data_IF_860404509092
#
_entry.id   IF_860404509092
#
_cell.length_a   1.000
_cell.length_b   1.000
_cell.length_c   1.000
_cell.angle_alpha   90.00
_cell.angle_beta   90.00
_cell.angle_gamma   90.00
#
_symmetry.space_group_name_H-M   'P 1'
#
loop_
_entity.id
_entity.type
_entity.pdbx_description
1 polymer ?
#
# COMPACT_ATOMS: atom_id res chain seq x y z
N UNK A 1 -4.50 -15.26 -13.41
CA UNK A 1 -4.12 -15.22 -12.41
C UNK A 1 -2.56 -15.94 -12.76
N UNK A 2 -1.42 -14.90 -12.68
CA UNK A 2 -0.26 -15.31 -12.85
C UNK A 2 0.05 -16.37 -12.09
N UNK A 3 0.55 -17.65 -12.29
CA UNK A 3 1.18 -19.10 -11.74
C UNK A 3 2.26 -18.40 -11.08
N UNK A 4 2.13 -18.35 -9.80
CA UNK A 4 3.47 -17.81 -8.76
C UNK A 4 4.72 -18.78 -9.02
N UNK A 5 4.78 -20.30 -9.50
CA UNK A 5 5.92 -20.47 -10.23
C UNK A 5 6.88 -19.32 -10.93
N UNK A 6 6.47 -18.94 -11.29
CA UNK A 6 6.96 -17.52 -12.42
C UNK A 6 7.57 -17.02 -11.78
N UNK A 7 7.88 -16.40 -10.32
CA UNK A 7 8.40 -15.51 -9.07
C UNK A 7 9.28 -16.06 -8.45
N UNK A 8 9.36 -17.59 -8.69
CA UNK A 8 10.29 -17.95 -7.65
C UNK A 8 11.69 -17.56 -8.04
N UNK A 9 12.16 -16.99 -8.60
CA UNK A 9 13.67 -16.20 -9.17
C UNK A 9 13.39 -14.65 -8.79
N UNK A 10 12.41 -14.24 -8.02
CA UNK A 10 12.63 -13.24 -7.77
C UNK A 10 12.27 -13.02 -6.12
N UNK A 11 13.66 -12.73 -5.77
CA UNK A 11 14.02 -12.48 -4.13
C UNK A 11 13.07 -11.79 -3.29
N UNK A 12 11.76 -11.78 -2.56
CA UNK A 12 10.96 -10.88 -1.97
C UNK A 12 11.76 -10.47 -0.70
N UNK A 13 13.26 -11.17 -0.03
CA UNK A 13 13.51 -10.66 1.24
C UNK A 13 14.06 -9.27 0.96
N UNK A 14 13.68 -7.98 0.29
CA UNK A 14 14.26 -6.66 0.26
C UNK A 14 12.77 -6.17 1.21
N UNK A 15 11.71 -6.53 0.14
CA UNK A 15 10.26 -6.10 0.55
C UNK A 15 9.76 -6.71 1.94
N UNK A 16 10.23 -7.92 1.99
CA UNK A 16 9.44 -8.33 2.91
C UNK A 16 10.60 -7.18 4.67
N UNK A 17 11.51 -7.09 4.56
CA UNK A 17 12.45 -6.75 5.52
C UNK A 17 12.22 -5.02 5.99
N UNK A 18 11.29 -4.75 4.88
CA UNK A 18 11.31 -3.03 4.26
C UNK A 18 9.84 -3.03 5.31
N UNK A 19 9.37 -4.07 5.37
CA UNK A 19 7.46 -3.90 5.74
C UNK A 19 7.78 -4.43 7.56
N UNK A 20 8.41 -5.48 7.81
CA UNK A 20 9.44 -6.06 9.16
C UNK A 20 9.64 -4.79 9.71
N UNK A 21 10.40 -3.47 9.27
CA UNK A 21 10.61 -2.72 10.25
C UNK A 21 10.01 -1.67 10.38
N UNK A 22 9.03 -1.28 9.56
CA UNK A 22 7.60 -0.94 9.76
C UNK A 22 6.93 -1.10 10.80
N UNK A 23 6.39 -2.51 10.55
CA UNK A 23 6.02 -3.49 11.63
C UNK A 23 6.15 -3.05 12.86
N UNK A 24 7.76 -2.66 13.16
CA UNK A 24 8.56 -3.00 14.69
C UNK A 24 8.27 -1.03 15.10
N UNK A 25 7.98 -0.39 14.04
CA UNK A 25 7.40 1.18 14.36
C UNK A 25 8.32 2.35 13.62
N UNK A 26 8.95 1.67 12.48
CA UNK A 26 10.19 2.52 11.59
C UNK A 26 9.20 3.35 11.24
N UNK A 27 9.63 5.00 11.23
CA UNK A 27 8.62 5.85 9.88
C UNK A 27 10.12 6.67 9.56
N UNK A 28 9.54 6.05 7.96
CA UNK A 28 10.81 6.80 7.20
C UNK A 28 9.84 6.58 5.74
N UNK A 29 10.22 7.35 4.53
CA UNK A 29 9.46 7.42 3.45
C UNK A 29 9.89 5.65 2.87
N UNK A 30 8.54 5.98 2.28
CA UNK A 30 9.27 4.42 1.19
C UNK A 30 9.87 4.48 0.02
N UNK A 31 9.98 5.70 -0.57
CA UNK A 31 10.78 5.87 -2.15
C UNK A 31 12.10 5.36 -2.34
N UNK A 32 12.55 4.81 -3.02
CA UNK A 32 13.40 3.75 -3.27
C UNK A 32 13.93 3.17 -2.65
N UNK A 33 12.97 2.25 -1.36
CA UNK A 33 12.70 1.15 -1.09
C UNK A 33 12.30 -0.09 -1.73
N UNK A 34 13.18 -1.10 -1.60
CA UNK A 34 12.46 -2.42 -2.15
C UNK A 34 12.45 -2.12 -3.88
N UNK A 35 13.84 -1.54 -4.44
CA UNK A 35 13.96 -1.31 -6.29
C UNK A 35 12.95 -2.34 -7.15
N UNK A 36 12.33 -2.49 -7.46
CA UNK A 36 11.48 -3.70 -8.62
C UNK A 36 10.85 -4.28 -8.16
N UNK A 37 9.87 -3.66 -6.86
CA UNK A 37 9.10 -4.18 -6.20
C UNK A 37 7.91 -3.17 -6.24
N UNK A 38 6.59 -3.32 -6.47
CA UNK A 38 5.03 -2.50 -6.58
C UNK A 38 4.97 -1.82 -5.23
N UNK A 39 4.80 -0.99 -4.88
CA UNK A 39 4.62 -0.02 -3.92
C UNK A 39 3.04 0.41 -4.20
N UNK A 40 2.11 0.23 -3.27
CA UNK A 40 0.56 0.77 -3.51
C UNK A 40 0.53 1.92 -2.58
N UNK A 41 -0.83 2.84 -2.36
CA UNK A 41 -1.67 3.46 -1.77
C UNK A 41 -2.74 2.80 -1.47
N UNK A 42 -3.32 2.82 0.35
CA UNK A 42 -4.06 2.34 0.66
C UNK A 42 -4.83 2.81 1.20
N UNK A 43 -6.58 2.83 0.85
CA UNK A 43 -7.61 3.18 1.64
C UNK A 43 -8.51 2.03 2.43
N UNK A 44 -8.77 2.00 3.33
CA UNK A 44 -9.57 1.05 4.28
C UNK A 44 -10.67 1.99 4.77
N UNK A 45 -12.38 1.22 4.50
CA UNK A 45 -12.78 1.82 4.57
C UNK A 45 -13.85 0.62 5.69
N UNK A 46 -15.48 1.07 6.22
CA UNK A 46 -16.38 -0.07 6.71
C UNK A 46 -16.87 -0.35 5.72
N UNK A 47 -17.58 -1.55 5.70
CA UNK A 47 -18.14 -2.89 4.56
C UNK A 47 -19.20 -1.76 3.49
N UNK A 48 -19.98 -1.51 4.58
CA UNK A 48 -21.40 0.18 3.93
C UNK A 48 -20.46 0.60 3.10
N UNK A 49 -19.60 1.97 3.36
CA UNK A 49 -18.76 2.32 2.46
C UNK A 49 -17.80 1.61 1.07
N UNK A 50 -17.38 0.59 1.13
CA UNK A 50 -16.52 0.06 0.42
C UNK A 50 -17.37 -0.44 -0.69
N UNK A 51 -18.67 -0.10 -0.62
CA UNK A 51 -19.05 -0.86 -2.39
C UNK A 51 -19.34 0.72 -3.07
N UNK A 52 -19.06 1.61 -2.56
CA UNK A 52 -19.03 2.92 -2.97
C UNK A 52 -17.62 3.44 -3.44
N UNK A 53 -17.07 3.62 -2.85
CA UNK A 53 -15.66 3.25 -3.30
C UNK A 53 -15.07 2.33 -4.41
N UNK A 54 -15.55 1.11 -4.19
CA UNK A 54 -15.51 0.47 -5.57
C UNK A 54 -15.73 0.75 -6.72
N UNK A 55 -17.01 1.11 -6.69
CA UNK A 55 -17.99 1.77 -7.74
C UNK A 55 -17.39 2.87 -7.92
N UNK A 56 -16.81 4.15 -7.59
CA UNK A 56 -15.72 5.07 -7.88
C UNK A 56 -14.43 4.78 -8.43
N UNK A 57 -13.85 3.90 -7.91
CA UNK A 57 -12.50 3.19 -8.18
C UNK A 57 -13.00 2.55 -9.85
N UNK A 58 -13.92 1.59 -10.07
CA UNK A 58 -14.33 0.83 -11.12
C UNK A 58 -14.27 2.96 -12.48
N UNK A 59 -14.91 3.24 -11.88
CA UNK A 59 -15.94 4.64 -12.47
C UNK A 59 -14.80 5.86 -12.83
N UNK A 60 -13.14 5.47 -12.15
CA UNK A 60 -11.91 6.13 -12.40
C UNK A 60 -11.11 5.24 -12.13
N UNK A 61 -10.76 4.32 -13.41
CA UNK A 61 -9.93 3.19 -13.24
C UNK A 61 -8.66 3.33 -13.37
N UNK A 62 -7.93 5.09 -14.14
CA UNK A 62 -6.84 5.68 -14.21
C UNK A 62 -6.52 6.76 -13.00
N UNK A 63 -6.96 6.76 -12.17
CA UNK A 63 -6.99 7.51 -10.72
C UNK A 63 -7.07 6.78 -9.49
N UNK A 64 -7.78 5.26 -9.47
CA UNK A 64 -7.90 4.48 -8.81
C UNK A 64 -7.26 3.08 -9.32
N UNK A 65 -6.21 2.89 -10.11
CA UNK A 65 -6.06 1.21 -10.29
C UNK A 65 -5.96 0.26 -9.20
N UNK A 66 -7.08 -0.45 -8.92
CA UNK A 66 -7.33 -1.01 -7.72
C UNK A 66 -6.02 -2.36 -8.49
N UNK A 67 -5.29 -2.64 -7.57
CA UNK A 67 -4.26 -4.22 -7.13
C UNK A 67 -4.89 -5.20 -6.36
N UNK A 68 -5.61 -4.48 -5.28
CA UNK A 68 -6.09 -5.92 -4.35
C UNK A 68 -7.30 -5.32 -4.10
N UNK A 69 -8.37 -5.96 -2.91
CA UNK A 69 -9.27 -5.46 -2.33
C UNK A 69 -9.11 -7.02 -1.12
N UNK A 70 -9.43 -6.86 0.21
CA UNK A 70 -9.29 -7.82 0.84
C UNK A 70 -10.76 -8.35 1.31
N UNK A 71 -11.30 -9.02 1.61
CA UNK A 71 -12.19 -9.62 2.13
C UNK A 71 -12.47 -8.80 3.49
N UNK A 72 -14.12 -8.15 3.66
CA UNK A 72 -14.33 -7.90 4.89
C UNK A 72 -13.22 -8.25 6.17
N UNK A 73 -12.79 -7.54 7.12
CA UNK A 73 -12.44 -7.98 8.33
C UNK A 73 -11.23 -8.44 8.61
N UNK A 74 -10.71 -8.97 7.07
CA UNK A 74 -9.47 -9.22 6.84
C UNK A 74 -8.37 -8.16 6.73
N UNK A 75 -7.18 -8.07 7.40
CA UNK A 75 -6.01 -7.18 7.15
C UNK A 75 -4.74 -8.01 6.53
N UNK A 76 -5.36 -9.08 5.65
CA UNK A 76 -4.17 -9.62 4.69
C UNK A 76 -4.40 -9.39 3.26
N UNK A 77 -3.42 -9.60 2.59
CA UNK A 77 -3.62 -9.07 0.94
C UNK A 77 -2.63 -10.40 0.48
N UNK A 78 -3.24 -10.86 -0.90
CA UNK A 78 -3.07 -11.41 -1.73
C UNK A 78 -1.38 -10.98 -2.48
N UNK A 79 -1.27 -9.56 -2.37
CA UNK A 79 0.30 -9.07 -2.87
C UNK A 79 1.50 -8.68 -2.16
N UNK A 80 1.24 -9.64 -0.68
CA UNK A 80 2.34 -9.90 0.02
C UNK A 80 1.99 -11.01 0.94
N UNK A 81 2.39 -12.19 1.12
CA UNK A 81 1.77 -13.16 1.80
C UNK A 81 2.57 -12.61 3.17
N UNK A 82 1.56 -13.06 4.14
CA UNK A 82 2.53 -13.00 5.82
C UNK A 82 2.42 -11.44 5.98
N UNK A 83 2.08 -10.50 4.89
CA UNK A 83 2.08 -8.91 5.49
C UNK A 83 0.98 -8.57 5.96
N UNK A 84 0.70 -8.02 7.15
CA UNK A 84 -0.16 -7.25 8.39
C UNK A 84 -0.41 -5.61 7.85
N UNK A 85 -2.08 -5.56 7.23
CA UNK A 85 -1.84 -4.08 6.88
C UNK A 85 -2.02 -3.50 7.53
N UNK A 86 -2.13 -3.76 8.83
CA UNK A 86 -2.43 -2.52 10.40
C UNK A 86 -1.17 -2.28 10.45
N UNK A 87 -0.21 -2.86 10.65
CA UNK A 87 1.27 -2.02 11.32
C UNK A 87 2.42 -2.47 9.66
N UNK A 88 2.05 -2.88 8.92
CA UNK A 88 3.55 -3.23 7.95
C UNK A 88 3.71 -1.88 6.66
N UNK A 89 2.84 -1.13 7.11
CA UNK A 89 3.38 0.70 6.60
C UNK A 89 3.75 1.69 7.88
N UNK A 90 4.67 2.26 7.29
CA UNK A 90 5.52 3.55 7.98
C UNK A 90 4.37 4.13 8.79
N UNK A 91 3.40 4.98 8.62
CA UNK A 91 2.61 5.47 8.72
C UNK A 91 0.97 5.58 8.51
N UNK A 92 0.14 6.22 8.87
CA UNK A 92 -0.99 5.72 8.54
C UNK A 92 -2.19 6.85 9.19
N UNK A 93 -2.74 7.62 8.33
CA UNK A 93 -3.73 8.35 8.26
C UNK A 93 -5.08 8.23 9.07
N UNK A 94 -5.40 8.24 9.88
CA UNK A 94 -6.99 7.98 10.84
C UNK A 94 -8.15 9.25 10.63
N UNK A 95 -8.94 8.83 9.47
CA UNK A 95 -9.87 9.75 8.90
C UNK A 95 -10.91 9.49 9.72
N UNK A 96 -12.11 10.67 10.22
CA UNK A 96 -13.31 10.79 10.80
C UNK A 96 -14.33 12.16 10.58
N UNK A 97 -14.90 11.62 9.86
CA UNK A 97 -16.00 12.89 9.54
C UNK A 97 -15.53 14.19 8.50
N UNK A 98 -14.36 13.31 7.34
CA UNK A 98 -14.32 13.89 6.82
C UNK A 98 -12.86 14.71 6.96
N UNK A 99 -12.47 14.64 7.67
CA UNK A 99 -11.03 15.55 8.41
C UNK A 99 -10.46 14.55 9.19
N UNK A 100 -8.53 15.05 9.10
CA UNK A 100 -8.31 14.00 9.12
C UNK A 100 -7.89 14.33 11.11
N UNK A 101 -7.96 12.85 11.49
CA UNK A 101 -8.23 13.11 13.14
C UNK A 101 -6.92 12.46 13.76
N UNK A 102 -5.65 11.84 13.24
CA UNK A 102 -4.62 11.42 13.50
C UNK A 102 -3.63 10.78 12.68
N UNK A 103 -2.16 10.85 12.73
CA UNK A 103 -0.90 10.17 12.04
C UNK A 103 -0.68 9.22 13.20
N UNK A 104 -0.90 7.83 12.59
CA UNK A 104 0.02 6.86 13.67
C UNK A 104 1.14 5.63 13.08
N UNK A 105 1.94 5.14 13.47
CA UNK A 105 2.65 3.99 13.00
C UNK A 105 1.84 2.56 13.31
N UNK A 106 0.82 2.89 13.85
CA UNK A 106 0.44 1.38 14.07
C UNK A 106 -1.29 1.63 13.86
N UNK A 107 -1.92 1.01 12.87
CA UNK A 107 -3.37 1.50 12.79
C UNK A 107 -3.99 -0.18 13.60
N UNK A 108 -3.66 -0.68 14.16
CA UNK A 108 -4.67 -1.89 14.75
C UNK A 108 -5.78 -1.26 15.73
N UNK A 109 -5.22 -0.17 16.62
CA UNK A 109 -6.25 0.33 17.45
C UNK A 109 -7.47 1.05 16.62
N UNK A 110 -7.65 1.75 15.53
CA UNK A 110 -8.71 2.09 14.55
C UNK A 110 -9.31 1.38 13.57
N UNK A 111 -8.36 -0.15 13.29
CA UNK A 111 -8.86 -1.24 12.64
C UNK A 111 -10.05 -2.01 13.59
N UNK A 112 -9.68 -2.09 14.85
CA UNK A 112 -11.06 -2.33 15.77
C UNK A 112 -12.01 -1.86 16.00
N UNK A 113 -11.76 -0.35 16.01
CA UNK A 113 -13.04 0.14 15.76
C UNK A 113 -14.23 -0.31 14.79
N UNK A 114 -14.34 -1.26 13.82
CA UNK A 114 -15.19 -1.79 12.98
C UNK A 114 -14.62 -3.20 12.36
N UNK A 115 -15.49 -4.31 12.75
CA UNK A 115 -15.14 -5.40 12.66
C UNK A 115 -15.17 -6.11 11.10
N UNK A 116 -15.53 -4.91 10.28
CA UNK A 116 -15.87 -5.30 8.90
C UNK A 116 -15.18 -4.78 7.90
N UNK A 117 -13.82 -3.76 8.14
CA UNK A 117 -13.27 -2.95 7.09
C UNK A 117 -12.91 -3.97 5.97
N UNK A 118 -12.72 -3.18 4.80
CA UNK A 118 -12.36 -3.43 3.61
C UNK A 118 -11.40 -2.62 3.31
N UNK A 119 -10.07 -3.31 2.53
CA UNK A 119 -8.74 -2.29 2.24
C UNK A 119 -8.76 -2.41 0.97
N UNK A 120 -8.52 -1.52 0.28
CA UNK A 120 -7.96 -1.09 -0.98
C UNK A 120 -6.52 -1.17 -1.34
N UNK A 121 -5.92 -1.94 -2.22
CA UNK A 121 -4.47 -1.18 -2.68
C UNK A 121 -4.22 -0.61 -3.81
N UNK A 122 -4.26 0.50 -4.27
CA UNK A 122 -4.66 1.00 -5.16
C UNK A 122 -3.29 1.41 -5.39
N UNK A 123 -2.61 1.38 -6.93
CA UNK A 123 -1.61 1.60 -7.78
C UNK A 123 -0.59 2.76 -7.78
N UNK A 124 0.19 2.58 -7.73
CA UNK A 124 1.54 4.01 -7.46
C UNK A 124 1.80 4.13 -9.10
N UNK A 125 2.45 5.47 -8.97
CA UNK A 125 3.14 6.08 -10.17
C UNK A 125 4.53 5.49 -10.28
N UNK A 126 5.08 4.79 -8.69
CA UNK A 126 6.12 4.91 -8.61
C UNK A 126 6.76 3.24 -9.19
N UNK A 127 5.59 2.43 -10.27
CA UNK A 127 6.12 1.38 -10.96
C UNK A 127 6.87 2.07 -12.26
N UNK A 128 6.62 3.10 -12.20
CA UNK A 128 7.39 3.65 -13.80
C UNK A 128 8.54 4.48 -13.31
N UNK A 129 9.34 4.55 -12.26
CA UNK A 129 10.23 5.32 -11.74
C UNK A 129 11.53 4.63 -11.92
N UNK A 130 11.58 2.65 -11.65
CA UNK A 130 12.80 1.69 -12.06
C UNK A 130 12.81 1.45 -13.19
N UNK A 131 11.78 1.46 -14.47
CA UNK A 131 12.21 1.19 -15.99
C UNK A 131 12.34 2.85 -16.57
N UNK A 132 12.39 4.15 -15.83
CA UNK A 132 12.71 5.56 -15.96
C UNK A 132 14.17 5.81 -15.36
N UNK A 133 14.23 5.20 -14.56
CA UNK A 133 15.93 5.21 -14.18
C UNK A 133 16.54 4.20 -14.86
N UNK A 134 16.17 2.92 -15.21
CA UNK A 134 16.83 2.18 -16.16
C UNK A 134 17.40 2.89 -17.55
N UNK A 135 16.26 3.41 -18.12
CA UNK A 135 16.33 4.21 -19.23
C UNK A 135 17.16 5.55 -19.17
N UNK A 136 18.01 5.83 -17.98
CA UNK A 136 18.58 6.96 -17.69
C UNK A 136 17.76 8.35 -17.51
N UNK A 137 16.51 8.08 -17.61
CA UNK A 137 16.06 9.37 -16.58
C UNK A 137 16.14 9.50 -15.80
N UNK A 138 15.74 10.75 -14.90
CA UNK A 138 16.21 11.27 -13.86
C UNK A 138 15.00 11.69 -12.87
N UNK A 139 15.03 10.71 -11.77
CA UNK A 139 13.57 10.85 -10.68
C UNK A 139 14.04 11.85 -10.05
N UNK A 140 13.68 13.36 -9.95
CA UNK A 140 13.68 14.57 -9.29
C UNK A 140 13.59 14.20 -8.27
N UNK A 141 12.21 13.89 -7.35
CA UNK A 141 12.10 13.66 -6.15
C UNK A 141 12.77 12.64 -5.37
N UNK A 142 13.51 11.67 -5.80
CA UNK A 142 14.40 10.71 -5.32
C UNK A 142 15.86 11.33 -5.18
N UNK A 143 16.55 11.83 -6.15
CA UNK A 143 17.62 12.93 -5.86
C UNK A 143 17.20 13.87 -4.36
N UNK A 144 16.51 14.30 -4.84
CA UNK A 144 15.91 15.54 -3.76
C UNK A 144 15.35 15.17 -2.71
N UNK A 145 15.61 13.59 -2.16
CA UNK A 145 15.17 13.02 -1.09
C UNK A 145 13.48 13.56 -0.84
N UNK A 146 12.68 14.26 -1.29
CA UNK A 146 11.53 14.03 -1.43
C UNK A 146 10.10 13.40 -1.50
N UNK A 147 9.15 13.89 -1.45
CA UNK A 147 7.74 13.45 -2.11
C UNK A 147 7.79 14.14 -3.48
N UNK A 148 7.14 13.46 -4.69
CA UNK A 148 6.63 13.13 -5.66
C UNK A 148 6.24 14.96 -5.23
#
# INVERSE_FOLDING_TARGET
MIDSEHLRHINAGPAQKARERYRIGSIEPTSGVAPGFTQANMIVLPRDWAFDFLLYAQRNPKACPVLDVSDPGSHATLLAPGADLRSDLPLYRIWRDGRLAEETADATAAWAEYPDLVSFLIGCSFTFETPMAEAGIEIRHITDKSNV
#
